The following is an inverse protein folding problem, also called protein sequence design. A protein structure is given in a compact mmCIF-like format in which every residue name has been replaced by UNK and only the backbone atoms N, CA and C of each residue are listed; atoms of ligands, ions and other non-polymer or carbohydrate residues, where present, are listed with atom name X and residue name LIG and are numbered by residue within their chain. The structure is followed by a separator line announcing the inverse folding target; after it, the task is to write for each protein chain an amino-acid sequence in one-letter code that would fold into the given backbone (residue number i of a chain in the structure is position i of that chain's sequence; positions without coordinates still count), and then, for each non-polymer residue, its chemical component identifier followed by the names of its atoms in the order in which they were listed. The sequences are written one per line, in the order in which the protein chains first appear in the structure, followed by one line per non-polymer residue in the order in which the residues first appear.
data_IF_575219844678
#
_entry.id   IF_575219844678
#
_cell.length_a   1.000
_cell.length_b   1.000
_cell.length_c   1.000
_cell.angle_alpha   90.00
_cell.angle_beta   90.00
_cell.angle_gamma   90.00
#
_symmetry.space_group_name_H-M   'P 1'
#
loop_
_entity.id
_entity.type
_entity.pdbx_description
1 polymer ?
#
# COMPACT_ATOMS: atom_id res chain seq x y z
N UNK A 1 3.08 10.99 -18.75
CA UNK A 1 2.86 9.83 -18.33
C UNK A 1 2.86 8.89 -17.28
N UNK A 2 4.35 8.73 -17.17
CA UNK A 2 4.50 8.09 -15.15
C UNK A 2 3.50 8.56 -14.34
N UNK A 3 3.47 9.60 -14.33
CA UNK A 3 2.71 10.49 -13.34
C UNK A 3 0.47 10.26 -13.68
N UNK A 4 0.72 9.75 -14.82
CA UNK A 4 -0.77 9.28 -14.52
C UNK A 4 -1.18 8.61 -14.56
N UNK A 5 0.38 7.25 -14.95
CA UNK A 5 0.26 6.08 -14.66
C UNK A 5 0.10 5.91 -13.22
N UNK A 6 0.82 6.20 -12.11
CA UNK A 6 1.28 6.06 -10.72
C UNK A 6 0.10 7.09 -9.93
N UNK A 7 -0.29 7.40 -10.52
CA UNK A 7 -1.44 8.34 -10.13
C UNK A 7 -2.67 7.35 -10.40
N UNK A 8 -2.91 6.73 -11.86
CA UNK A 8 -4.20 5.80 -11.85
C UNK A 8 -3.90 4.26 -10.52
N UNK A 9 -2.72 3.82 -10.83
CA UNK A 9 -2.52 2.82 -9.81
C UNK A 9 -2.70 2.70 -8.23
N UNK A 10 -2.49 4.22 -7.84
CA UNK A 10 -2.67 4.53 -6.19
C UNK A 10 -4.32 4.86 -6.14
N UNK A 11 -4.82 5.55 -7.01
CA UNK A 11 -6.27 5.64 -7.33
C UNK A 11 -7.07 4.11 -7.03
N UNK A 12 -6.68 3.30 -8.28
CA UNK A 12 -7.59 1.71 -8.20
C UNK A 12 -7.03 0.92 -7.27
N UNK A 13 -5.91 0.85 -6.43
CA UNK A 13 -5.46 0.53 -5.15
C UNK A 13 -6.41 0.39 -4.10
N UNK A 14 -6.62 2.06 -3.55
CA UNK A 14 -7.56 2.60 -2.85
C UNK A 14 -8.72 2.41 -2.92
N UNK A 15 -9.37 2.63 -4.51
CA UNK A 15 -10.74 2.02 -4.83
C UNK A 15 -11.16 0.51 -4.63
N UNK A 16 -10.23 -0.54 -4.34
CA UNK A 16 -9.85 -1.54 -4.34
C UNK A 16 -10.37 -2.41 -3.03
N UNK A 17 -9.12 -1.61 -2.00
CA UNK A 17 -9.59 -1.22 -0.39
C UNK A 17 -10.66 -1.25 -0.21
N UNK A 18 -11.43 -0.55 -0.35
CA UNK A 18 -12.77 0.00 0.16
C UNK A 18 -13.70 -0.89 -0.26
N UNK A 19 -13.99 -1.15 -1.55
CA UNK A 19 -14.92 -2.23 -2.18
C UNK A 19 -14.36 -3.96 -1.53
N UNK A 20 -13.43 -3.80 -0.79
CA UNK A 20 -13.43 -5.33 -0.13
C UNK A 20 -13.75 -4.63 1.34
N UNK A 21 -13.69 -4.01 1.90
CA UNK A 21 -14.41 -3.64 3.24
C UNK A 21 -15.79 -3.44 2.99
N UNK A 22 -16.54 -2.67 2.67
CA UNK A 22 -17.80 -2.22 2.23
C UNK A 22 -18.32 -3.83 1.74
N UNK A 23 -18.06 -4.95 1.13
CA UNK A 23 -18.44 -5.69 0.34
C UNK A 23 -18.22 -7.26 1.59
N UNK A 24 -16.82 -7.14 2.02
CA UNK A 24 -16.53 -8.12 2.68
C UNK A 24 -17.41 -7.83 3.80
N UNK A 25 -18.10 -6.26 4.92
CA UNK A 25 -18.88 -6.86 5.69
C UNK A 25 -20.25 -7.76 5.43
N UNK A 26 -20.56 -7.64 4.20
CA UNK A 26 -21.67 -8.10 3.81
C UNK A 26 -21.41 -9.68 3.49
N UNK A 27 -20.27 -10.07 3.22
CA UNK A 27 -20.15 -11.11 2.89
C UNK A 27 -20.20 -11.92 4.12
N UNK A 28 -19.20 -11.50 5.21
CA UNK A 28 -19.41 -11.69 6.31
C UNK A 28 -20.56 -11.81 7.25
N UNK A 29 -21.37 -10.77 6.83
CA UNK A 29 -22.68 -10.96 7.84
C UNK A 29 -23.52 -12.26 7.60
N UNK A 30 -23.43 -13.23 6.28
CA UNK A 30 -24.05 -14.46 6.05
C UNK A 30 -23.60 -15.34 7.15
N UNK A 31 -22.26 -15.41 7.95
CA UNK A 31 -22.16 -16.33 8.97
C UNK A 31 -21.89 -15.92 10.10
N UNK A 32 -21.60 -14.63 10.50
CA UNK A 32 -21.24 -14.20 11.86
C UNK A 32 -22.46 -13.01 11.87
N UNK A 33 -23.59 -13.20 11.36
CA UNK A 33 -24.87 -12.19 11.47
C UNK A 33 -24.41 -10.60 10.84
N UNK A 34 -25.92 -9.80 10.82
CA UNK A 34 -25.66 -8.35 10.14
C UNK A 34 -25.40 -7.22 11.57
N UNK A 35 -24.61 -8.13 13.00
CA UNK A 35 -24.45 -7.12 14.25
C UNK A 35 -23.38 -6.25 13.76
N UNK A 36 -23.39 -5.26 14.90
CA UNK A 36 -22.29 -4.03 14.67
C UNK A 36 -21.14 -4.44 15.02
N UNK A 37 -21.01 -5.52 15.94
CA UNK A 37 -19.48 -6.43 15.77
C UNK A 37 -18.80 -7.07 14.83
N UNK A 38 -19.60 -7.32 13.61
CA UNK A 38 -18.74 -7.39 12.25
C UNK A 38 -18.35 -6.16 11.47
N UNK A 39 -19.07 -5.02 11.59
CA UNK A 39 -18.77 -3.78 11.08
C UNK A 39 -17.57 -3.40 11.75
N UNK A 40 -17.39 -3.77 12.97
CA UNK A 40 -16.17 -3.19 14.00
C UNK A 40 -14.77 -4.10 13.61
N UNK A 41 -15.34 -5.16 13.73
CA UNK A 41 -14.36 -6.26 13.50
C UNK A 41 -13.74 -6.24 11.83
N UNK A 42 -14.40 -5.83 10.77
CA UNK A 42 -13.38 -5.71 9.26
C UNK A 42 -12.70 -4.22 9.58
N UNK A 43 -13.41 -3.56 9.89
CA UNK A 43 -12.92 -2.01 9.86
C UNK A 43 -11.85 -2.08 10.97
N UNK A 44 -11.68 -2.81 12.16
CA UNK A 44 -10.08 -3.04 12.90
C UNK A 44 -9.27 -3.95 12.12
N UNK A 45 -9.44 -5.40 11.83
CA UNK A 45 -9.16 -6.12 10.52
C UNK A 45 -8.38 -4.95 9.99
N UNK A 46 -8.82 -4.58 8.85
CA UNK A 46 -8.24 -3.89 7.85
C UNK A 46 -7.55 -3.03 7.44
N UNK A 47 -8.18 -1.91 9.09
CA UNK A 47 -6.81 -0.76 9.20
C UNK A 47 -5.43 -1.63 10.23
N UNK A 48 -5.38 -2.65 10.67
CA UNK A 48 -4.16 -3.53 10.93
C UNK A 48 -3.33 -3.72 9.48
N UNK A 49 -3.71 -4.56 8.92
CA UNK A 49 -3.70 -4.88 7.85
C UNK A 49 -2.73 -3.97 6.75
N UNK A 50 -3.69 -2.42 6.91
CA UNK A 50 -3.58 -1.20 6.23
C UNK A 50 -2.33 -0.67 7.11
N UNK A 51 -2.19 -0.43 8.13
CA UNK A 51 -1.09 -0.15 9.15
C UNK A 51 0.41 -0.62 9.41
N UNK A 52 0.12 -2.11 8.97
CA UNK A 52 1.44 -2.94 9.12
C UNK A 52 1.48 -2.63 7.38
N UNK A 53 0.52 -2.83 6.14
CA UNK A 53 1.57 -2.54 4.74
C UNK A 53 1.92 -1.16 4.42
N UNK A 54 1.49 -0.06 5.35
CA UNK A 54 2.15 1.19 4.78
C UNK A 54 3.92 1.31 5.49
N UNK A 55 3.85 0.69 6.57
CA UNK A 55 5.36 0.48 6.98
C UNK A 55 6.24 -0.38 6.51
N UNK A 56 5.61 -1.84 6.18
CA UNK A 56 6.53 -2.63 5.90
C UNK A 56 6.33 -2.14 4.03
N UNK A 57 5.70 -1.49 3.83
CA UNK A 57 5.45 -1.24 2.04
C UNK A 57 6.70 -0.10 1.97
N UNK A 58 7.22 1.11 2.87
CA UNK A 58 7.47 1.97 2.85
C UNK A 58 9.26 1.40 3.15
N UNK A 59 9.66 0.36 4.15
CA UNK A 59 11.02 -0.32 4.07
C UNK A 59 11.42 -1.25 2.94
N UNK A 60 10.30 -1.49 2.02
CA UNK A 60 11.07 -2.50 0.97
C UNK A 60 10.64 -1.10 0.22
N UNK A 61 10.13 -0.69 0.07
CA UNK A 61 10.38 0.35 -1.54
C UNK A 61 11.91 0.95 -1.23
N UNK A 62 12.30 1.01 -0.12
CA UNK A 62 14.11 1.49 0.23
C UNK A 62 14.68 0.71 0.01
N UNK A 63 14.35 -0.76 0.20
CA UNK A 63 15.27 -1.88 -0.49
C UNK A 63 15.26 -2.11 -1.89
N UNK A 64 14.35 -2.31 -2.52
CA UNK A 64 14.40 -2.57 -3.74
C UNK A 64 14.25 -1.84 -4.97
N UNK A 65 13.64 -0.45 -4.62
CA UNK A 65 13.44 0.60 -5.52
C UNK A 65 13.24 0.69 -6.85
N UNK A 66 12.03 -0.92 -7.53
CA UNK A 66 11.87 -0.99 -8.55
C UNK A 66 10.18 -1.08 -8.25
N UNK A 67 9.39 -0.67 -9.01
CA UNK A 67 7.77 -0.69 -9.38
C UNK A 67 7.91 -2.10 -9.45
N UNK A 68 8.37 -3.08 -10.04
CA UNK A 68 8.00 -4.96 -10.57
C UNK A 68 8.27 -5.57 -9.45
N UNK A 69 8.23 -4.76 -8.36
CA UNK A 69 8.80 -5.53 -7.24
C UNK A 69 7.39 -5.88 -6.33
N UNK A 70 6.58 -5.09 -7.25
CA UNK A 70 4.82 -4.80 -6.59
C UNK A 70 4.05 -6.05 -7.35
N UNK A 71 4.75 -6.68 -8.30
CA UNK A 71 3.69 -7.42 -9.27
C UNK A 71 3.72 -8.37 -8.59
N UNK A 72 4.58 -9.22 -7.71
CA UNK A 72 4.20 -10.58 -7.41
C UNK A 72 3.83 -10.30 -6.46
N UNK A 73 3.51 -9.31 -5.05
CA UNK A 73 2.20 -9.71 -4.13
C UNK A 73 1.14 -9.46 -4.29
N UNK A 74 0.81 -8.31 -5.49
CA UNK A 74 -0.65 -8.14 -5.92
C UNK A 74 -0.90 -8.83 -6.85
N UNK A 75 -0.46 -10.15 -7.79
CA UNK A 75 -0.70 -11.04 -8.14
C UNK A 75 -1.12 -11.89 -7.23
N UNK A 76 -0.97 -12.55 -6.25
CA UNK A 76 -1.27 -13.06 -5.85
C UNK A 76 -2.10 -12.88 -4.28
N UNK A 77 -2.31 -11.37 -4.12
CA UNK A 77 -3.46 -10.55 -4.01
C UNK A 77 -4.73 -11.07 -4.72
N UNK A 78 -4.26 -10.58 -6.23
CA UNK A 78 -5.59 -10.62 -7.46
C UNK A 78 -5.79 -11.97 -6.93
N UNK A 79 -5.37 -13.04 -6.84
CA UNK A 79 -5.43 -14.49 -7.14
C UNK A 79 -6.50 -14.78 -5.80
N UNK A 80 -5.96 -14.53 -5.13
CA UNK A 80 -6.69 -14.68 -3.70
C UNK A 80 -8.08 -14.24 -3.32
N UNK A 81 -8.06 -12.75 -3.46
CA UNK A 81 -9.45 -12.22 -4.27
C UNK A 81 -10.26 -12.82 -5.25
N UNK A 82 -10.10 -13.58 -5.97
CA UNK A 82 -10.71 -13.60 -6.99
C UNK A 82 -11.77 -14.85 -6.86
N UNK A 83 -10.35 -16.04 -6.04
CA UNK A 83 -11.06 -16.83 -5.49
C UNK A 83 -11.70 -16.62 -3.83
N UNK A 84 -11.99 -15.72 -3.34
CA UNK A 84 -12.54 -15.66 -2.08
C UNK A 84 -13.77 -16.45 -1.81
N UNK A 85 -14.74 -16.25 -2.61
CA UNK A 85 -16.33 -16.73 -2.35
C UNK A 85 -15.98 -18.71 -2.59
N UNK A 86 -14.81 -18.77 -2.74
CA UNK A 86 -14.49 -20.66 -3.24
C UNK A 86 -13.75 -21.33 -2.11
N UNK A 87 -12.53 -20.20 -2.14
CA UNK A 87 -11.64 -20.61 -0.69
C UNK A 87 -12.18 -20.34 0.89
N UNK A 88 -12.65 -19.09 0.95
CA UNK A 88 -12.90 -18.61 2.43
C UNK A 88 -14.10 -19.36 3.03
N UNK A 89 -14.99 -20.03 2.85
CA UNK A 89 -16.16 -20.55 3.22
C UNK A 89 -16.15 -21.71 3.97
N UNK A 90 -15.21 -22.77 3.81
CA UNK A 90 -14.83 -23.75 4.57
C UNK A 90 -14.29 -23.26 6.04
N UNK A 91 -13.08 -21.97 5.69
CA UNK A 91 -12.56 -22.05 6.74
C UNK A 91 -13.82 -21.23 7.89
N UNK A 92 -14.44 -20.38 7.19
CA UNK A 92 -15.55 -19.53 8.07
C UNK A 92 -16.63 -20.22 8.59
N UNK A 93 -17.07 -21.73 7.69
CA UNK A 93 -17.67 -22.29 8.17
C UNK A 93 -17.13 -23.13 9.86
N UNK A 94 -15.64 -23.30 9.94
CA UNK A 94 -15.33 -24.33 10.40
C UNK A 94 -14.81 -23.03 12.31
N UNK A 95 -15.37 -21.88 11.87
CA UNK A 95 -15.03 -21.07 12.98
C UNK A 95 -16.18 -20.82 13.53
N UNK A 96 -17.24 -20.95 12.92
CA UNK A 96 -18.83 -20.93 13.61
C UNK A 96 -19.28 -21.68 13.70
N UNK A 97 -18.77 -23.48 13.12
CA UNK A 97 -19.30 -24.89 13.62
C UNK A 97 -18.19 -24.94 15.04
N UNK A 98 -17.38 -24.03 15.33
CA UNK A 98 -16.22 -24.63 16.39
C UNK A 98 -17.22 -24.32 17.96
N UNK A 99 -18.19 -23.62 17.84
CA UNK A 99 -19.54 -23.91 19.00
C UNK A 99 -20.24 -25.14 18.98
N UNK A 100 -20.43 -25.77 20.23
CA UNK A 100 -21.64 -26.77 20.15
C UNK A 100 -23.04 -26.07 19.57
N UNK A 101 -23.79 -27.01 19.34
CA UNK A 101 -25.04 -26.56 19.04
C UNK A 101 -26.18 -26.69 20.04
N UNK A 102 -26.70 -25.93 20.06
CA UNK A 102 -27.91 -25.53 21.17
C UNK A 102 -27.53 -25.08 22.29
N UNK A 103 -26.01 -24.27 22.91
CA UNK A 103 -25.68 -23.97 24.06
C UNK A 103 -25.37 -22.46 23.32
N UNK A 104 -25.42 -21.29 23.95
CA UNK A 104 -25.44 -20.29 23.98
C UNK A 104 -23.44 -19.84 24.07
N UNK A 105 -23.53 -19.20 22.77
CA UNK A 105 -22.13 -18.63 22.36
C UNK A 105 -21.53 -17.74 23.64
N UNK A 106 -20.33 -17.72 24.05
CA UNK A 106 -20.28 -16.92 25.28
C UNK A 106 -19.54 -15.51 24.53
N UNK A 107 -20.11 -14.27 25.43
CA UNK A 107 -20.36 -13.09 24.18
C UNK A 107 -18.69 -12.77 24.18
N UNK A 108 -17.55 -13.03 24.73
CA UNK A 108 -16.44 -12.77 23.87
C UNK A 108 -16.32 -13.44 22.00
N UNK A 109 -16.53 -14.46 22.16
CA UNK A 109 -17.18 -15.37 20.67
C UNK A 109 -17.53 -14.29 20.02
N UNK A 110 -18.86 -13.92 20.40
CA UNK A 110 -19.80 -13.27 19.34
C UNK A 110 -18.56 -11.74 18.71
N UNK A 111 -17.99 -11.43 19.49
CA UNK A 111 -17.24 -10.48 19.30
C UNK A 111 -15.47 -10.67 18.69
N UNK A 112 -15.28 -11.93 18.88
CA UNK A 112 -13.66 -12.23 18.09
C UNK A 112 -13.87 -13.11 17.34
N UNK A 113 -15.15 -13.89 16.58
CA UNK A 113 -15.17 -14.90 15.85
C UNK A 113 -15.43 -13.75 14.51
N UNK A 114 -16.32 -12.74 14.32
CA UNK A 114 -16.20 -12.03 13.27
C UNK A 114 -14.77 -11.46 13.20
N UNK A 115 -14.46 -11.12 13.70
CA UNK A 115 -12.58 -10.62 13.90
C UNK A 115 -11.58 -11.42 12.90
N UNK A 116 -11.87 -13.12 13.31
CA UNK A 116 -11.10 -14.14 12.78
C UNK A 116 -11.23 -14.49 11.43
N UNK A 117 -12.63 -14.61 11.42
CA UNK A 117 -13.41 -14.20 10.10
C UNK A 117 -12.83 -13.41 9.02
N UNK A 118 -12.84 -12.41 9.43
CA UNK A 118 -12.05 -10.93 8.77
C UNK A 118 -10.71 -10.98 8.44
N UNK A 119 -10.21 -11.54 9.28
CA UNK A 119 -8.55 -11.67 9.49
C UNK A 119 -8.40 -12.92 8.14
N UNK A 120 -8.89 -13.99 8.02
CA UNK A 120 -8.83 -15.14 7.47
C UNK A 120 -9.17 -14.45 6.08
N UNK A 121 -9.76 -14.18 6.04
CA UNK A 121 -10.73 -13.33 4.22
C UNK A 121 -9.37 -12.12 3.69
N UNK A 122 -9.89 -11.56 4.79
CA UNK A 122 -9.49 -10.09 4.13
C UNK A 122 -8.21 -9.45 4.35
N UNK A 123 -7.38 -10.21 5.15
CA UNK A 123 -6.33 -9.43 5.85
C UNK A 123 -4.92 -9.21 5.00
N UNK A 124 -4.99 -10.34 3.75
CA UNK A 124 -3.78 -10.39 3.20
C UNK A 124 -3.90 -9.57 2.00
N UNK A 125 -5.35 -9.37 1.36
CA UNK A 125 -5.55 -8.57 0.08
C UNK A 125 -5.16 -7.22 0.45
N UNK A 126 -5.60 -7.28 1.71
CA UNK A 126 -5.94 -5.29 2.10
C UNK A 126 -4.00 -4.70 2.85
N UNK A 127 -3.47 -6.10 3.12
CA UNK A 127 -1.99 -5.28 3.51
C UNK A 127 -1.38 -5.67 2.56
N UNK A 128 -1.88 -6.09 1.25
CA UNK A 128 -0.83 -5.73 -0.02
C UNK A 128 -1.18 -4.82 -0.83
N UNK A 129 -2.31 -4.73 -0.43
CA UNK A 129 -2.42 -2.89 -1.56
C UNK A 129 -2.38 -2.34 -0.41
N UNK A 130 -2.30 -1.98 0.47
CA UNK A 130 -1.59 -1.00 1.38
C UNK A 130 -0.29 -0.73 1.43
N UNK A 131 0.35 -1.74 0.58
CA UNK A 131 2.23 -1.79 0.13
C UNK A 131 2.09 -0.31 -0.90
N UNK A 132 1.20 -0.15 -1.79
CA UNK A 132 1.59 0.25 -2.68
C UNK A 132 1.23 1.96 -2.76
N UNK A 133 0.39 2.72 -1.54
CA UNK A 133 0.95 4.17 -1.34
C UNK A 133 2.65 4.53 -1.12
N UNK A 134 3.00 3.75 0.03
CA UNK A 134 4.19 4.79 0.60
C UNK A 134 5.10 4.01 -0.17
N UNK A 135 5.23 2.89 -1.04
CA UNK A 135 6.05 2.35 -2.44
C UNK A 135 6.14 3.40 -3.25
N UNK A 136 5.33 3.97 -4.15
CA UNK A 136 5.21 4.49 -5.25
C UNK A 136 5.51 6.09 -4.43
N UNK A 137 5.17 6.84 -3.60
CA UNK A 137 5.70 7.70 -3.11
C UNK A 137 7.16 7.47 -3.31
N UNK A 138 7.98 6.56 -2.98
CA UNK A 138 9.41 6.31 -2.71
C UNK A 138 9.97 5.77 -4.34
N UNK A 139 9.10 5.55 -5.13
CA UNK A 139 9.89 5.27 -6.77
C UNK A 139 9.96 6.60 -7.30
N UNK A 140 8.87 7.37 -6.75
CA UNK A 140 8.47 8.68 -8.35
C UNK A 140 8.89 9.39 -7.42
N UNK A 141 9.17 9.67 -6.11
CA UNK A 141 10.12 10.94 -5.18
C UNK A 141 11.44 10.83 -6.12
N UNK A 142 11.89 11.80 -7.29
CA UNK A 142 13.51 11.49 -7.50
C UNK A 142 14.08 12.55 -6.31
N UNK A 143 13.60 13.85 -6.21
CA UNK A 143 14.48 14.56 -5.72
C UNK A 143 13.71 14.82 -4.10
N UNK A 144 14.40 15.05 -2.94
CA UNK A 144 14.14 15.81 -1.64
C UNK A 144 12.99 16.67 -1.96
N UNK A 145 13.11 18.14 -2.60
CA UNK A 145 12.71 18.90 -2.89
C UNK A 145 10.95 18.76 -2.84
N UNK A 146 10.98 17.98 -3.62
CA UNK A 146 9.14 17.16 -4.30
C UNK A 146 8.58 16.39 -3.60
N UNK A 147 9.18 15.63 -2.39
CA UNK A 147 8.87 14.54 -1.72
C UNK A 147 7.21 15.12 -1.43
N UNK A 148 7.29 16.32 -0.72
CA UNK A 148 5.96 16.85 -0.06
C UNK A 148 4.60 16.48 -1.24
N UNK A 149 4.80 17.44 -2.36
CA UNK A 149 4.42 17.36 -2.94
C UNK A 149 3.90 16.49 -3.66
N UNK A 150 4.62 15.18 -4.30
CA UNK A 150 4.87 13.70 -5.11
C UNK A 150 3.65 13.17 -3.88
N UNK A 151 3.76 12.75 -2.04
CA UNK A 151 3.53 12.56 -1.20
C UNK A 151 1.97 12.87 -1.44
N UNK A 152 1.79 14.22 -1.74
CA UNK A 152 0.13 14.74 -1.34
C UNK A 152 -0.45 14.24 -2.56
N UNK A 153 -0.03 14.49 -3.63
CA UNK A 153 -0.87 13.81 -4.61
C UNK A 153 -1.22 12.41 -4.54
N UNK A 154 -0.05 11.62 -4.25
CA UNK A 154 0.05 10.23 -4.33
C UNK A 154 -1.47 9.84 -2.99
N UNK A 155 -1.21 10.10 -1.93
CA UNK A 155 -2.25 10.58 -0.71
C UNK A 155 -3.86 10.89 -1.53
N UNK A 156 -3.69 12.04 -2.12
CA UNK A 156 -5.12 12.44 -2.93
C UNK A 156 -5.43 11.54 -3.69
N UNK A 157 -4.89 11.03 -4.33
CA UNK A 157 -5.57 10.08 -5.77
C UNK A 157 -6.14 8.71 -4.84
N UNK A 158 -5.24 8.09 -3.89
CA UNK A 158 -5.81 7.25 -2.76
C UNK A 158 -7.22 7.38 -2.34
N UNK A 159 -7.16 8.34 -1.66
CA UNK A 159 -8.47 9.18 -1.07
C UNK A 159 -9.49 9.28 -1.75
N UNK A 160 -9.02 9.73 -3.09
CA UNK A 160 -10.60 9.90 -4.20
C UNK A 160 -10.73 8.67 -4.95
N UNK A 161 -9.92 7.57 -5.15
CA UNK A 161 -10.13 6.05 -5.54
C UNK A 161 -11.05 5.43 -3.82
N UNK A 162 -10.34 5.59 -2.92
CA UNK A 162 -11.57 5.23 -1.72
C UNK A 162 -12.85 5.46 -1.83
N UNK A 163 -12.87 7.03 -1.86
CA UNK A 163 -14.00 7.26 -2.34
C UNK A 163 -15.13 7.05 -2.90
N UNK A 164 -14.12 6.57 -4.04
CA UNK A 164 -15.12 6.26 -5.12
C UNK A 164 -15.44 4.62 -5.05
N UNK A 165 -14.74 4.38 -4.35
CA UNK A 165 -14.84 2.52 -4.21
C UNK A 165 -16.02 2.72 -2.95
N UNK A 166 -15.95 3.03 -2.46
CA UNK A 166 -17.06 3.54 -1.10
C UNK A 166 -18.46 3.44 -2.02
N UNK A 167 -18.70 4.42 -2.95
CA UNK A 167 -19.93 4.79 -3.54
C UNK A 167 -20.39 4.12 -4.44
N UNK A 168 -19.39 3.75 -5.28
CA UNK A 168 -19.47 2.47 -6.19
C UNK A 168 -19.99 0.96 -5.51
N UNK A 169 -19.20 0.85 -4.49
CA UNK A 169 -19.74 -0.77 -4.06
C UNK A 169 -21.23 -0.37 -3.35
N UNK A 170 -21.28 0.84 -2.74
CA UNK A 170 -22.68 0.81 -1.85
C UNK A 170 -23.93 1.38 -2.60
N UNK A 171 -23.92 1.96 -3.95
CA UNK A 171 -24.94 2.37 -4.81
C UNK A 171 -24.90 1.70 -5.80
N UNK A 172 -23.97 1.03 -6.43
CA UNK A 172 -23.78 0.33 -7.45
C UNK A 172 -23.73 -1.19 -7.81
N UNK A 173 -22.76 -1.75 -6.86
CA UNK A 173 -22.28 -3.09 -7.06
C UNK A 173 -23.27 -3.81 -6.28
N UNK A 174 -23.82 -3.12 -4.88
CA UNK A 174 -24.99 -4.03 -4.48
C UNK A 174 -26.04 -4.03 -5.12
N UNK A 175 -26.47 -3.60 -5.69
CA UNK A 175 -27.58 -3.16 -6.51
C UNK A 175 -27.85 -4.16 -7.85
N UNK A 176 -26.80 -3.98 -8.35
CA UNK A 176 -26.32 -5.16 -9.59
C UNK A 176 -25.45 -5.86 -9.84
N UNK A 177 -24.84 -6.34 -8.76
CA UNK A 177 -24.19 -7.28 -9.08
C UNK A 177 -24.00 -8.39 -7.86
N UNK A 178 -24.03 -9.77 -8.23
CA UNK A 178 -24.03 -10.54 -6.91
C UNK A 178 -22.29 -10.22 -5.96
N UNK A 179 -22.21 -10.79 -4.76
CA UNK A 179 -21.03 -10.50 -4.00
C UNK A 179 -19.98 -11.17 -4.84
N UNK A 180 -19.88 -12.72 -5.27
CA UNK A 180 -19.18 -13.32 -5.75
C UNK A 180 -18.40 -12.33 -7.12
N UNK A 181 -19.52 -12.02 -8.22
CA UNK A 181 -18.87 -11.74 -8.94
C UNK A 181 -18.22 -10.17 -9.14
N UNK A 182 -18.49 -9.22 -7.58
CA UNK A 182 -17.36 -8.03 -7.50
C UNK A 182 -16.21 -8.66 -6.86
N UNK A 183 -16.12 -9.49 -5.84
CA UNK A 183 -14.95 -9.92 -5.64
C UNK A 183 -13.98 -10.47 -6.95
N UNK A 184 -14.87 -11.06 -7.80
CA UNK A 184 -14.35 -11.64 -8.85
C UNK A 184 -13.19 -10.25 -9.55
N UNK A 185 -14.07 -9.20 -10.05
CA UNK A 185 -14.03 -7.99 -10.89
C UNK A 185 -12.87 -7.49 -10.01
N UNK A 186 -13.20 -6.91 -8.60
CA UNK A 186 -12.11 -6.63 -8.01
C UNK A 186 -11.03 -7.42 -8.45
N UNK A 187 -10.78 -8.93 -8.00
CA UNK A 187 -9.30 -10.00 -8.04
C UNK A 187 -9.14 -9.35 -9.67
N UNK A 188 -9.60 -9.04 -10.48
CA UNK A 188 -9.02 -9.12 -11.97
C UNK A 188 -8.78 -7.66 -11.95
N UNK A 189 -8.73 -6.11 -11.31
CA UNK A 189 -8.10 -5.15 -11.12
C UNK A 189 -7.10 -4.92 -10.44
N UNK A 190 -7.07 -6.06 -9.24
CA UNK A 190 -5.82 -6.20 -9.08
C UNK A 190 -5.03 -6.91 -9.50
N UNK A 191 -5.14 -8.13 -10.29
CA UNK A 191 -4.41 -8.50 -11.71
C UNK A 191 -3.72 -7.25 -12.58
N UNK A 192 -4.56 -6.70 -12.99
CA UNK A 192 -4.12 -5.95 -14.33
C UNK A 192 -3.31 -4.51 -13.32
N UNK A 193 -3.70 -3.89 -12.13
CA UNK A 193 -2.40 -3.56 -11.26
C UNK A 193 -0.94 -4.03 -10.77
N UNK A 194 -1.03 -5.47 -10.89
CA UNK A 194 0.00 -6.61 -10.77
C UNK A 194 1.04 -6.34 -12.23
N UNK A 195 0.29 -6.11 -13.09
CA UNK A 195 0.63 -6.09 -15.04
C UNK A 195 0.89 -4.80 -15.19
N UNK A 196 0.56 -3.90 -14.55
CA UNK A 196 0.44 -2.27 -14.99
C UNK A 196 2.24 -1.83 -13.87
N UNK A 197 2.06 -2.86 -12.79
CA UNK A 197 3.28 -2.30 -12.10
C UNK A 197 4.74 -2.98 -12.91
N UNK A 198 4.99 -4.24 -13.57
CA UNK A 198 6.13 -4.48 -14.59
C UNK A 198 6.14 -3.36 -15.41
N UNK A 199 4.77 -3.13 -16.12
CA UNK A 199 4.88 -1.57 -17.26
C UNK A 199 5.51 -0.73 -17.05
N UNK A 200 5.36 0.11 -15.34
CA UNK A 200 5.68 0.90 -14.48
C UNK A 200 7.44 0.34 -14.67
N UNK A 201 7.86 -0.32 -14.53
CA UNK A 201 9.34 -0.69 -14.22
C UNK A 201 10.04 -0.28 -15.30
N UNK A 202 9.46 -1.06 -16.21
CA UNK A 202 10.08 -0.96 -17.76
C UNK A 202 10.02 0.70 -18.34
N UNK A 203 9.21 1.40 -17.88
CA UNK A 203 9.48 3.17 -18.14
C UNK A 203 10.22 3.94 -17.23
N UNK A 204 10.24 2.96 -15.66
CA UNK A 204 11.38 3.47 -14.82
C UNK A 204 13.00 3.05 -15.08
N UNK A 205 12.59 2.05 -15.92
CA UNK A 205 14.46 1.58 -16.18
C UNK A 205 15.76 2.68 -16.66
N UNK A 206 16.19 3.79 -16.15
CA UNK A 206 17.37 4.09 -17.21
C UNK A 206 17.74 3.68 -18.12
N UNK A 207 17.88 4.52 -18.85
CA UNK A 207 18.68 3.96 -20.33
C UNK A 207 19.78 3.49 -19.64
N UNK A 208 20.21 1.92 -19.91
CA UNK A 208 21.57 1.70 -19.69
C UNK A 208 22.40 2.40 -20.50
N UNK A 209 23.20 2.82 -19.57
CA UNK A 209 24.82 3.50 -19.98
C UNK A 209 24.94 5.00 -19.08
N UNK A 210 23.81 5.28 -18.18
CA UNK A 210 23.77 6.49 -17.50
C UNK A 210 24.50 6.62 -16.21
N UNK A 211 24.87 4.84 -16.03
CA UNK A 211 25.88 5.00 -14.85
C UNK A 211 27.66 4.64 -15.16
N UNK A 212 27.94 5.44 -16.35
CA UNK A 212 29.12 5.40 -16.70
C UNK A 212 29.32 7.15 -15.47
N UNK A 213 29.89 7.09 -14.61
CA UNK A 213 30.64 7.91 -13.81
C UNK A 213 31.23 8.59 -14.11
N UNK A 214 31.48 9.99 -14.74
CA UNK A 214 32.79 10.27 -15.70
C UNK A 214 33.94 9.75 -15.03
N UNK A 215 35.16 9.00 -16.25
CA UNK A 215 35.97 8.42 -15.38
C UNK A 215 37.02 9.68 -15.07
N UNK A 216 37.18 10.25 -13.85
CA UNK A 216 37.73 10.82 -13.04
C UNK A 216 39.41 10.63 -14.38
N UNK A 217 39.93 11.80 -15.13
CA UNK A 217 40.58 12.25 -15.68
C UNK A 217 42.04 11.32 -15.27
N UNK A 218 42.73 10.43 -15.36
CA UNK A 218 43.89 9.58 -14.67
C UNK A 218 44.70 10.61 -15.11
N UNK A 219 45.10 11.88 -14.66
CA UNK A 219 46.23 12.79 -14.72
C UNK A 219 46.14 13.85 -13.90
N UNK A 220 45.68 14.32 -12.88
CA UNK A 220 45.71 15.68 -12.27
C UNK A 220 46.81 14.74 -10.64
N UNK A 221 47.56 15.53 -11.25
CA UNK A 221 49.23 15.60 -10.33
C UNK A 221 48.41 16.09 -8.76
N UNK A 222 48.66 15.32 -7.90
CA UNK A 222 47.87 14.88 -6.53
C UNK A 222 48.79 16.78 -5.49
N UNK A 223 49.46 17.37 -6.18
CA UNK A 223 50.49 18.68 -5.82
C UNK A 223 49.82 19.74 -5.60
N UNK A 224 48.11 19.60 -5.82
CA UNK A 224 47.17 20.79 -5.79
C UNK A 224 46.28 20.92 -5.16
N UNK A 225 45.97 19.63 -3.63
CA UNK A 225 45.15 19.99 -2.93
C UNK A 225 45.34 21.20 -1.86
N UNK A 226 44.86 22.35 -1.47
CA UNK A 226 45.11 23.03 -0.27
C UNK A 226 44.97 21.64 0.86
N UNK A 227 45.84 22.38 1.70
CA UNK A 227 45.84 21.58 3.26
C UNK A 227 44.83 22.17 3.82
N UNK A 228 43.53 20.84 4.52
CA UNK A 228 42.78 21.71 5.35
C UNK A 228 43.17 21.92 6.73
N UNK A 229 44.44 22.18 6.82
CA UNK A 229 45.37 21.93 8.35
C UNK A 229 45.66 23.09 8.34
N UNK A 230 45.63 23.90 7.49
CA UNK A 230 46.73 25.62 7.77
C UNK A 230 46.15 25.99 9.18
N UNK A 231 46.80 26.43 9.94
CA UNK A 231 46.51 27.19 11.39
C UNK A 231 45.89 28.76 10.76
N UNK A 232 45.17 28.87 11.78
CA UNK A 232 43.76 30.09 11.28
C UNK A 232 45.04 31.24 12.11
N UNK A 233 45.28 32.11 10.70
CA UNK A 233 45.91 32.93 11.20
C UNK A 233 44.54 33.87 11.94
N UNK A 234 44.62 34.54 13.51
CA UNK A 234 44.44 35.30 14.28
C UNK A 234 44.51 36.51 13.70
N UNK A 235 43.72 37.23 13.19
CA UNK A 235 43.24 38.76 13.76
C UNK A 235 43.81 39.72 15.18
N UNK A 236 44.43 40.58 14.75
CA UNK A 236 45.12 41.37 15.98
C UNK A 236 43.72 42.41 16.14
N UNK A 237 43.19 42.59 17.33
CA UNK A 237 42.19 43.53 18.09
C UNK A 237 43.06 44.84 18.17
N UNK A 238 43.13 45.48 16.90
CA UNK A 238 43.56 47.50 17.42
C UNK A 238 42.47 47.75 18.18
N UNK A 239 42.52 48.02 19.57
CA UNK A 239 41.79 49.17 20.55
C UNK A 239 41.80 50.47 19.69
N UNK A 240 40.91 51.32 19.69
CA UNK A 240 41.23 52.94 19.88
C UNK A 240 40.14 53.26 20.30
N UNK A 241 40.50 53.62 21.70
CA UNK A 241 40.04 54.55 22.54
C UNK A 241 39.22 55.81 22.17
N UNK A 242 38.19 56.63 22.76
CA UNK A 242 37.65 57.59 22.72
C UNK A 242 38.52 58.91 22.74
N UNK A 243 37.38 59.77 22.58
CA UNK A 243 37.02 60.65 23.79
C UNK A 243 35.79 61.24 23.88
#
# INVERSE_FOLDING_TARGET
MLKIATALFVFLGGFCVMVLEIIGTLYLAKDFGGSFYVWTSQIGVILIALSLGYAIGGALADRFKRAGFLAIPMAVAGVFIYFIPKWTQPMLDAIVNRHPKGVDIPEIWVKLDPALGSAVVFFLPCFVLALISPYMVRVTARRLESVGTISGLIYAASTVGSIGGVFVSGYIFIDYLTVTTIFQATGFVVLFLAALSLAMDIMLKPPEGADASPRRPSGLPQDKMPDPSGPGKSEPQTGAASP
#
